data_IF_493037813187
#
_entry.id   IF_493037813187
#
_cell.length_a   1.000
_cell.length_b   1.000
_cell.length_c   1.000
_cell.angle_alpha   90.00
_cell.angle_beta   90.00
_cell.angle_gamma   90.00
#
_symmetry.space_group_name_H-M   'P 1'
#
loop_
_entity.id
_entity.type
_entity.pdbx_description
1 polymer ?
#
# COMPACT_ATOMS: atom_id res chain seq x y z
N UNK A 1 44.30 14.81 1.63
CA UNK A 1 43.87 15.43 0.75
C UNK A 1 41.94 14.33 0.25
N UNK A 2 41.51 14.86 0.49
CA UNK A 2 39.79 14.09 0.22
C UNK A 2 39.94 14.10 -1.46
N UNK A 3 39.78 13.20 -1.77
CA UNK A 3 39.49 12.71 -3.38
C UNK A 3 37.94 13.49 -3.19
N UNK A 4 37.80 14.91 -3.76
CA UNK A 4 36.37 15.12 -4.40
C UNK A 4 36.03 14.13 -5.03
N UNK A 5 34.41 13.67 -4.45
CA UNK A 5 33.75 12.61 -5.27
C UNK A 5 33.10 13.06 -6.13
N UNK A 6 33.59 12.62 -7.44
CA UNK A 6 33.01 13.55 -8.55
C UNK A 6 31.71 12.75 -9.45
N UNK A 7 30.78 12.32 -8.21
CA UNK A 7 29.68 11.51 -8.59
C UNK A 7 29.12 12.20 -10.04
N UNK A 8 28.16 11.79 -10.71
CA UNK A 8 27.03 12.52 -11.84
C UNK A 8 26.09 13.20 -10.99
N UNK A 9 25.80 12.37 -9.97
CA UNK A 9 24.31 12.78 -8.62
C UNK A 9 24.78 12.60 -7.81
N UNK A 10 24.43 13.07 -6.75
CA UNK A 10 24.11 13.13 -5.57
C UNK A 10 23.62 11.71 -4.70
N UNK A 11 22.60 11.53 -5.45
CA UNK A 11 21.62 10.38 -5.28
C UNK A 11 20.70 10.10 -6.62
N UNK A 12 20.97 8.81 -6.71
CA UNK A 12 20.12 7.91 -7.59
C UNK A 12 19.44 7.21 -7.11
N UNK A 13 18.07 7.54 -7.30
CA UNK A 13 16.70 6.56 -7.02
C UNK A 13 15.98 5.43 -7.92
N UNK A 14 16.27 4.42 -7.53
CA UNK A 14 15.35 3.05 -8.45
C UNK A 14 14.05 3.07 -8.11
N UNK A 15 13.33 3.17 -9.47
CA UNK A 15 11.84 3.17 -9.12
C UNK A 15 11.07 5.06 -8.59
N UNK A 16 9.95 5.35 -9.50
CA UNK A 16 9.15 6.27 -9.23
C UNK A 16 7.85 6.02 -8.96
N UNK A 17 8.28 5.23 -7.57
CA UNK A 17 6.51 4.57 -6.40
C UNK A 17 6.77 5.97 -5.77
N UNK A 18 5.71 6.21 -4.69
CA UNK A 18 5.34 6.77 -4.16
C UNK A 18 6.58 7.41 -2.95
N UNK A 19 7.35 6.01 -2.49
CA UNK A 19 8.06 6.30 -1.71
C UNK A 19 9.48 6.94 -2.61
N UNK A 20 9.74 6.39 -3.25
CA UNK A 20 11.23 6.93 -4.38
C UNK A 20 10.69 8.63 -4.54
N UNK A 21 9.62 8.89 -4.72
CA UNK A 21 9.20 10.20 -5.17
C UNK A 21 9.35 11.24 -4.47
N UNK A 22 8.70 10.89 -3.19
CA UNK A 22 8.60 11.35 -1.68
C UNK A 22 10.31 11.76 -1.63
N UNK A 23 11.31 10.76 -1.39
CA UNK A 23 12.65 10.96 -0.68
C UNK A 23 12.75 11.45 -2.01
N UNK A 24 13.05 11.57 -3.32
CA UNK A 24 13.36 12.46 -4.75
C UNK A 24 13.45 13.60 -4.02
N UNK A 25 12.35 14.11 -4.08
CA UNK A 25 11.69 15.49 -3.78
C UNK A 25 12.55 16.40 -2.31
N UNK A 26 12.28 15.82 -1.50
CA UNK A 26 13.25 16.13 -0.23
C UNK A 26 14.55 16.30 -0.79
N UNK A 27 15.29 15.11 -0.85
CA UNK A 27 16.63 15.25 -1.35
C UNK A 27 17.20 16.35 -2.27
N UNK A 28 16.27 16.58 -3.45
CA UNK A 28 16.09 17.96 -4.36
C UNK A 28 15.95 18.87 -3.62
N UNK A 29 14.95 19.24 -3.43
CA UNK A 29 14.46 20.25 -1.79
C UNK A 29 15.86 20.53 -1.23
N UNK A 30 16.53 19.77 -0.54
CA UNK A 30 18.21 19.98 -0.31
C UNK A 30 19.17 20.70 -1.32
N UNK A 31 18.52 20.56 -2.25
CA UNK A 31 19.72 21.16 -2.77
C UNK A 31 20.73 19.67 -3.25
N UNK A 32 20.32 18.54 -3.30
CA UNK A 32 20.99 17.30 -4.27
C UNK A 32 20.80 17.68 -5.05
N UNK A 33 21.73 17.09 -6.28
CA UNK A 33 21.57 16.25 -7.66
C UNK A 33 20.94 15.09 -7.41
N UNK A 34 19.94 14.92 -7.95
CA UNK A 34 18.76 13.98 -7.96
C UNK A 34 18.69 13.25 -9.13
N UNK A 35 18.73 11.73 -9.54
CA UNK A 35 18.32 11.20 -10.64
C UNK A 35 17.00 9.97 -10.09
N UNK A 36 15.73 10.16 -10.49
CA UNK A 36 15.18 8.66 -10.28
C UNK A 36 14.89 8.07 -11.72
N UNK A 37 15.27 7.14 -11.41
CA UNK A 37 14.94 6.17 -12.92
C UNK A 37 13.80 5.15 -12.74
N UNK A 38 12.91 5.22 -13.69
CA UNK A 38 11.52 4.40 -13.94
C UNK A 38 11.30 3.35 -15.17
N UNK A 39 11.76 2.56 -14.94
CA UNK A 39 10.88 1.73 -16.15
C UNK A 39 9.74 1.50 -16.76
N UNK A 40 9.07 2.06 -16.31
CA UNK A 40 7.27 2.31 -16.63
C UNK A 40 7.41 4.08 -17.02
N UNK A 41 6.54 4.05 -18.88
CA UNK A 41 6.24 5.40 -19.13
C UNK A 41 5.78 6.52 -18.15
N UNK A 42 5.72 6.26 -17.29
CA UNK A 42 4.95 7.25 -16.06
C UNK A 42 5.26 6.69 -14.34
N UNK A 43 4.95 7.55 -13.91
CA UNK A 43 5.07 7.65 -12.29
C UNK A 43 4.32 7.33 -11.47
N UNK A 44 4.15 6.45 -10.21
CA UNK A 44 3.20 6.47 -9.43
C UNK A 44 3.39 4.77 -8.80
N UNK A 45 4.30 3.97 -9.63
CA UNK A 45 4.13 2.58 -9.29
C UNK A 45 2.75 1.85 -8.77
N UNK A 46 2.20 1.56 -7.69
CA UNK A 46 0.54 0.95 -7.54
C UNK A 46 -0.18 2.21 -7.18
N UNK A 47 0.23 3.50 -7.44
CA UNK A 47 -0.80 4.42 -7.46
C UNK A 47 -0.66 5.14 -8.91
N UNK A 48 -0.52 4.32 -9.91
CA UNK A 48 -0.95 4.51 -11.41
C UNK A 48 -2.26 3.99 -11.49
N UNK A 49 -2.69 4.97 -12.85
CA UNK A 49 -4.09 5.05 -13.58
C UNK A 49 -3.49 4.67 -14.97
N UNK A 50 -5.02 3.93 -15.70
CA UNK A 50 -4.98 3.64 -17.16
C UNK A 50 -6.39 3.63 -17.44
N UNK A 51 -6.29 3.99 -19.23
CA UNK A 51 -7.49 4.25 -19.78
C UNK A 51 -8.03 2.92 -20.50
N UNK A 52 -9.22 2.53 -20.30
CA UNK A 52 -9.70 1.95 -21.91
C UNK A 52 -11.18 2.10 -21.73
N UNK A 53 -11.37 2.12 -23.35
CA UNK A 53 -12.48 2.67 -23.88
C UNK A 53 -13.27 3.97 -23.03
N UNK A 54 -12.33 5.38 -22.85
CA UNK A 54 -12.83 6.15 -22.12
C UNK A 54 -13.07 6.09 -21.07
N UNK A 55 -13.05 4.64 -20.01
CA UNK A 55 -12.97 4.62 -18.82
C UNK A 55 -11.49 4.74 -17.96
N UNK A 56 -11.24 5.37 -16.91
CA UNK A 56 -10.41 5.71 -16.34
C UNK A 56 -10.25 4.70 -14.81
N UNK A 57 -9.16 4.02 -15.14
CA UNK A 57 -9.14 3.15 -13.49
C UNK A 57 -7.90 3.14 -13.06
N UNK A 58 -8.25 3.35 -11.71
CA UNK A 58 -6.77 3.09 -10.11
C UNK A 58 -6.31 1.72 -10.71
N UNK A 59 -5.20 1.64 -10.84
CA UNK A 59 -4.66 0.47 -11.14
C UNK A 59 -4.58 -0.17 -9.41
N UNK A 60 -4.20 0.21 -8.15
CA UNK A 60 -3.78 -0.29 -6.86
C UNK A 60 -4.75 0.53 -6.30
N UNK A 61 -4.30 1.00 -5.22
CA UNK A 61 -5.20 2.29 -4.56
C UNK A 61 -5.83 2.99 -4.91
N UNK A 62 -7.39 3.12 -4.29
CA UNK A 62 -8.35 3.98 -4.84
C UNK A 62 -8.87 5.04 -4.04
N UNK A 63 -7.70 4.91 -2.75
CA UNK A 63 -7.82 6.12 -1.87
C UNK A 63 -6.10 5.82 -0.90
N UNK A 64 -6.43 7.02 -0.15
CA UNK A 64 -5.26 6.70 1.09
C UNK A 64 -6.06 7.57 2.53
N UNK A 65 -4.77 7.29 3.42
CA UNK A 65 -5.39 7.76 4.36
C UNK A 65 -4.13 8.85 5.02
N UNK A 66 -4.31 9.51 6.59
CA UNK A 66 -3.06 10.14 6.96
C UNK A 66 -3.33 11.42 6.64
N UNK A 67 -4.61 12.32 6.62
CA UNK A 67 -4.31 13.56 5.40
C UNK A 67 -5.28 14.12 6.61
N UNK A 68 -5.87 14.00 8.08
CA UNK A 68 -6.11 14.89 8.91
C UNK A 68 -5.07 16.24 9.41
N UNK A 69 -5.28 17.03 10.01
CA UNK A 69 -4.12 18.56 9.65
C UNK A 69 -2.80 17.97 10.36
N UNK A 70 -2.81 17.13 11.22
CA UNK A 70 -1.48 16.47 12.19
C UNK A 70 -0.98 14.79 11.05
N UNK A 71 -1.86 14.92 10.04
CA UNK A 71 -1.37 13.70 8.87
C UNK A 71 -0.30 13.53 8.50
N UNK A 72 0.98 12.26 8.44
CA UNK A 72 1.56 12.82 7.39
C UNK A 72 1.60 12.82 6.09
N UNK A 73 0.76 12.22 5.66
CA UNK A 73 0.60 12.58 4.03
C UNK A 73 0.61 13.91 3.60
N UNK A 74 -0.85 14.66 4.71
CA UNK A 74 -1.18 16.23 4.57
C UNK A 74 0.11 17.55 4.84
N UNK A 75 0.81 16.97 5.89
CA UNK A 75 2.45 17.32 6.24
C UNK A 75 3.61 17.26 5.00
N UNK A 76 3.94 16.13 4.41
CA UNK A 76 4.15 15.87 3.15
C UNK A 76 3.94 16.67 2.35
N UNK A 77 3.20 16.87 1.54
CA UNK A 77 2.33 17.54 0.65
C UNK A 77 2.51 19.00 0.49
N UNK A 78 2.23 19.54 2.37
CA UNK A 78 2.02 21.26 2.16
C UNK A 78 4.15 21.11 2.86
N UNK A 79 4.74 20.52 3.32
CA UNK A 79 6.40 20.86 3.39
C UNK A 79 6.78 20.52 2.17
N UNK A 80 6.15 19.95 0.98
CA UNK A 80 6.79 20.04 -0.52
C UNK A 80 6.27 20.83 -1.29
N UNK A 81 5.26 21.94 -0.84
CA UNK A 81 4.80 23.11 -1.29
C UNK A 81 3.67 22.39 -2.78
N UNK A 82 3.12 21.43 -2.38
CA UNK A 82 2.46 20.50 -3.88
C UNK A 82 1.25 20.51 -3.77
N UNK A 83 0.27 20.81 -2.26
CA UNK A 83 -1.21 20.44 -1.29
C UNK A 83 -1.66 21.49 -2.94
N UNK A 84 -2.02 22.67 -2.94
CA UNK A 84 -2.73 23.28 -3.86
C UNK A 84 -2.95 23.19 -5.02
N UNK A 85 -1.76 22.21 -5.47
CA UNK A 85 -2.21 21.58 -7.04
C UNK A 85 -3.21 20.41 -6.98
N UNK A 86 -3.36 19.88 -5.78
CA UNK A 86 -4.26 18.82 -5.47
C UNK A 86 -6.08 19.23 -4.98
N UNK A 87 -6.74 18.56 -5.52
CA UNK A 87 -8.08 18.72 -5.19
C UNK A 87 -8.43 17.55 -4.64
N UNK A 88 -8.16 17.39 -3.04
CA UNK A 88 -8.71 15.82 -2.46
C UNK A 88 -9.71 15.68 -1.56
N UNK A 89 -10.40 15.23 -2.06
CA UNK A 89 -12.29 14.97 -1.42
C UNK A 89 -12.17 13.60 -0.60
N UNK A 90 -13.17 13.89 0.39
CA UNK A 90 -13.15 12.85 1.58
C UNK A 90 -14.31 12.36 1.58
N UNK A 91 -14.57 11.24 1.32
CA UNK A 91 -16.02 10.20 1.38
C UNK A 91 -16.21 10.06 2.78
N UNK A 92 -17.76 10.37 2.88
CA UNK A 92 -18.41 10.17 4.04
C UNK A 92 -19.96 9.43 4.62
N UNK A 93 -19.79 8.07 5.15
CA UNK A 93 -18.86 7.13 5.49
C UNK A 93 -17.54 7.00 4.77
N UNK A 94 -16.28 6.70 4.91
CA UNK A 94 -15.41 6.00 4.53
C UNK A 94 -15.68 5.08 3.85
N UNK A 95 -15.53 4.52 4.90
CA UNK A 95 -15.93 2.62 4.36
C UNK A 95 -17.53 2.20 5.35
N UNK A 96 -17.92 0.96 4.54
CA UNK A 96 -19.26 0.30 4.87
C UNK A 96 -18.16 -0.94 5.35
N UNK A 97 -18.81 -1.60 6.66
CA UNK A 97 -18.42 -2.92 7.07
C UNK A 97 -19.77 -3.52 6.57
N UNK A 98 -19.81 -4.44 5.57
CA UNK A 98 -21.50 -5.63 5.47
C UNK A 98 -20.96 -7.03 5.95
N UNK A 99 -21.58 -7.15 7.31
CA UNK A 99 -22.00 -8.36 7.50
C UNK A 99 -23.13 -9.42 7.25
N UNK A 100 -23.23 -10.57 7.72
CA UNK A 100 -24.27 -11.27 7.33
C UNK A 100 -25.65 -10.81 7.92
N UNK A 101 -25.54 -9.90 9.25
CA UNK A 101 -26.73 -9.51 9.87
C UNK A 101 -26.47 -7.84 10.33
N UNK A 102 -25.41 -7.17 9.71
CA UNK A 102 -25.71 -5.54 10.14
C UNK A 102 -24.56 -4.84 9.46
N UNK A 103 -24.99 -3.54 9.12
CA UNK A 103 -23.53 -2.70 8.35
C UNK A 103 -23.42 -1.80 9.20
N UNK A 104 -21.74 -1.66 9.28
CA UNK A 104 -20.89 -0.79 10.08
C UNK A 104 -20.26 0.18 9.22
N UNK A 105 -21.29 1.71 9.31
CA UNK A 105 -20.23 2.49 8.61
C UNK A 105 -19.35 3.38 9.73
N UNK A 106 -18.10 3.47 9.00
CA UNK A 106 -17.23 3.94 9.47
C UNK A 106 -16.80 5.91 9.22
N UNK A 107 -17.71 6.49 9.75
CA UNK A 107 -17.52 8.00 9.51
C UNK A 107 -16.30 9.03 9.81
N UNK A 108 -16.60 10.10 9.10
CA UNK A 108 -15.79 11.03 9.80
C UNK A 108 -15.81 11.37 11.06
N UNK A 109 -16.83 11.23 11.80
CA UNK A 109 -16.78 11.19 12.86
C UNK A 109 -16.66 9.98 13.68
N UNK A 110 -15.84 9.85 14.76
CA UNK A 110 -15.52 8.50 15.37
C UNK A 110 -16.59 8.41 16.17
N UNK A 111 -16.87 9.26 16.83
CA UNK A 111 -17.90 9.72 18.21
C UNK A 111 -19.31 8.68 17.34
N UNK A 112 -19.38 8.84 16.21
CA UNK A 112 -20.63 8.00 15.37
C UNK A 112 -20.67 6.84 15.44
N UNK A 113 -18.98 6.59 14.66
CA UNK A 113 -18.82 5.41 14.67
C UNK A 113 -18.74 4.37 16.25
N UNK A 114 -18.19 4.92 16.40
CA UNK A 114 -18.46 4.10 18.62
C UNK A 114 -20.07 4.37 19.24
N UNK A 115 -20.66 4.76 18.83
CA UNK A 115 -22.60 4.91 19.23
C UNK A 115 -23.29 4.34 18.36
N UNK A 116 -22.70 3.67 16.90
CA UNK A 116 -22.81 2.46 16.57
C UNK A 116 -22.83 1.93 16.68
N UNK A 117 -21.32 1.41 16.74
CA UNK A 117 -21.17 -0.26 17.66
C UNK A 117 -21.66 -0.60 19.09
N UNK A 118 -21.81 0.86 19.67
CA UNK A 118 -22.15 -0.10 20.96
C UNK A 118 -23.74 0.00 20.88
N UNK A 119 -24.38 0.53 20.27
CA UNK A 119 -25.80 0.19 20.11
C UNK A 119 -26.46 -1.31 19.60
N UNK A 120 -25.19 -1.84 18.55
CA UNK A 120 -25.41 -3.03 18.04
C UNK A 120 -24.37 -4.06 18.58
N UNK A 121 -23.41 -3.77 19.75
CA UNK A 121 -23.21 -4.20 20.49
C UNK A 121 -23.18 -4.21 22.49
N UNK A 122 -24.11 -3.87 22.95
CA UNK A 122 -24.24 -3.30 24.23
C UNK A 122 -23.46 -3.50 25.43
N UNK A 123 -23.71 -4.90 25.57
CA UNK A 123 -22.33 -5.66 26.27
C UNK A 123 -21.43 -5.09 26.20
N UNK A 124 -20.79 -5.10 25.21
CA UNK A 124 -19.59 -4.20 25.11
C UNK A 124 -18.94 -2.86 25.10
N UNK A 125 -19.78 -2.22 25.09
CA UNK A 125 -19.85 -0.85 24.83
C UNK A 125 -18.80 0.04 25.86
N UNK A 126 -18.27 -0.09 26.87
CA UNK A 126 -17.76 0.44 27.44
C UNK A 126 -15.96 0.20 27.03
N UNK A 127 -15.50 -1.36 26.43
CA UNK A 127 -14.67 -1.65 26.03
C UNK A 127 -14.28 -1.58 24.55
N UNK A 128 -15.35 -1.21 23.49
CA UNK A 128 -15.13 -0.31 22.58
C UNK A 128 -14.30 0.92 22.73
N UNK A 129 -14.83 1.73 23.47
CA UNK A 129 -14.26 2.88 23.96
C UNK A 129 -12.92 2.51 24.24
N UNK A 130 -12.33 2.19 25.26
CA UNK A 130 -11.41 1.49 25.35
C UNK A 130 -10.47 0.79 24.84
N UNK A 131 -10.84 0.10 23.64
CA UNK A 131 -10.25 -0.56 22.73
C UNK A 131 -9.91 0.58 21.55
N UNK A 132 -10.77 1.55 20.86
CA UNK A 132 -10.20 2.54 19.97
C UNK A 132 -9.34 3.31 21.08
N UNK A 133 -8.93 3.84 22.37
CA UNK A 133 -8.43 4.52 22.94
C UNK A 133 -6.92 3.81 22.48
N UNK A 134 -6.41 2.53 23.01
CA UNK A 134 -5.44 2.08 22.70
C UNK A 134 -4.95 2.19 20.98
N UNK A 135 -6.06 1.89 19.80
CA UNK A 135 -5.59 1.97 18.77
C UNK A 135 -4.97 3.25 18.48
N UNK A 136 -5.75 4.56 18.77
CA UNK A 136 -5.10 5.83 18.85
C UNK A 136 -3.91 6.03 20.11
N UNK A 137 -3.70 5.53 20.65
CA UNK A 137 -2.41 5.57 21.44
C UNK A 137 -1.15 6.09 20.78
N UNK A 138 -0.65 7.30 20.72
CA UNK A 138 0.30 7.65 20.30
C UNK A 138 2.43 7.23 21.20
N UNK A 139 1.98 6.89 22.23
CA UNK A 139 2.64 6.91 22.98
C UNK A 139 3.62 5.57 22.69
N UNK A 140 4.97 5.74 22.78
CA UNK A 140 6.30 4.96 22.24
C UNK A 140 6.23 3.71 22.55
N UNK A 141 6.34 3.81 24.05
CA UNK A 141 6.11 2.32 25.37
C UNK A 141 4.78 1.44 24.95
N UNK A 142 3.81 1.78 24.41
CA UNK A 142 2.57 1.19 23.44
C UNK A 142 2.72 0.47 22.42
N UNK A 143 3.28 1.60 21.55
CA UNK A 143 3.98 1.30 20.09
C UNK A 143 4.66 0.09 20.12
N UNK A 144 5.96 0.03 21.42
CA UNK A 144 6.47 -1.24 21.81
C UNK A 144 6.43 -2.66 21.73
N UNK A 145 5.46 -2.27 22.44
CA UNK A 145 4.53 -3.36 22.85
C UNK A 145 3.32 -4.11 21.88
N UNK A 146 3.16 -3.10 21.08
CA UNK A 146 1.55 -3.84 20.09
C UNK A 146 2.95 -4.50 19.24
N UNK A 147 3.80 -4.10 18.96
CA UNK A 147 5.12 -4.76 17.90
C UNK A 147 5.20 -6.39 18.03
N UNK A 148 5.50 -6.66 19.37
CA UNK A 148 5.13 -7.72 20.04
C UNK A 148 4.44 -8.81 19.72
N UNK A 149 2.80 -7.96 19.41
CA UNK A 149 2.14 -9.54 19.83
C UNK A 149 0.95 -9.21 18.94
N UNK A 150 -0.12 -10.29 18.65
CA UNK A 150 -1.09 -10.33 17.46
C UNK A 150 -2.10 -9.27 17.35
N UNK A 151 -2.78 -8.90 16.90
CA UNK A 151 -4.10 -8.29 16.85
C UNK A 151 -5.17 -8.73 17.35
N UNK A 152 -4.66 -10.22 17.11
CA UNK A 152 -6.10 -11.19 17.98
C UNK A 152 -6.12 -11.31 19.85
N UNK A 153 -4.64 -11.28 19.82
CA UNK A 153 -4.67 -11.16 21.42
C UNK A 153 -5.15 -9.92 22.12
N UNK A 154 -4.93 -8.77 20.91
CA UNK A 154 -5.83 -7.22 21.54
C UNK A 154 -7.37 -7.35 21.38
N UNK A 155 -7.44 -8.18 20.57
CA UNK A 155 -8.89 -8.11 20.35
C UNK A 155 -9.67 -9.22 21.37
N UNK A 156 -8.83 -10.63 22.23
CA UNK A 156 -9.14 -11.34 23.02
C UNK A 156 -9.30 -10.81 24.44
N UNK A 157 -8.66 -9.72 24.29
CA UNK A 157 -8.13 -8.72 25.96
C UNK A 157 -9.26 -8.07 25.76
N UNK A 158 -9.98 -7.48 25.34
CA UNK A 158 -11.00 -6.44 25.07
C UNK A 158 -12.60 -6.75 24.93
N UNK A 159 -12.57 -7.86 24.14
CA UNK A 159 -13.94 -8.65 23.69
C UNK A 159 -13.89 -9.97 24.03
N UNK A 160 -15.39 -10.15 24.61
CA UNK A 160 -15.94 -11.62 24.51
C UNK A 160 -16.62 -12.36 22.83
N UNK A 161 -17.15 -10.84 22.60
CA UNK A 161 -17.97 -10.95 21.09
C UNK A 161 -17.10 -11.25 20.02
N UNK A 162 -17.26 -12.30 20.18
CA UNK A 162 -16.95 -13.26 18.44
C UNK A 162 -17.29 -12.32 17.30
N UNK A 163 -18.30 -11.90 16.80
CA UNK A 163 -19.05 -10.85 15.81
C UNK A 163 -18.48 -9.84 15.74
N UNK A 164 -17.95 -9.27 17.04
CA UNK A 164 -17.49 -7.80 17.12
C UNK A 164 -16.11 -7.48 16.85
N UNK A 165 -15.41 -8.91 17.38
CA UNK A 165 -14.09 -9.33 16.89
C UNK A 165 -13.93 -9.70 14.77
N UNK A 166 -15.01 -10.29 14.54
CA UNK A 166 -14.79 -10.31 13.33
C UNK A 166 -15.08 -9.43 12.40
N UNK A 167 -16.05 -8.49 12.79
CA UNK A 167 -16.30 -7.16 12.40
C UNK A 167 -15.34 -6.43 12.14
N UNK A 168 -14.77 -6.46 13.75
CA UNK A 168 -12.91 -5.38 13.73
C UNK A 168 -12.16 -5.60 13.07
N UNK A 169 -12.41 -6.99 12.29
CA UNK A 169 -10.89 -7.78 11.58
C UNK A 169 -11.43 -7.70 10.32
N UNK A 170 -12.37 -7.75 9.64
CA UNK A 170 -12.45 -7.97 8.13
C UNK A 170 -11.78 -6.21 7.57
N UNK A 171 -11.90 -5.29 7.73
CA UNK A 171 -11.43 -4.12 7.03
C UNK A 171 -9.55 -4.69 6.52
N UNK A 172 -9.19 -5.19 8.03
CA UNK A 172 -7.46 -5.22 8.28
C UNK A 172 -7.55 -6.24 7.06
N UNK A 173 -8.41 -7.74 7.45
CA UNK A 173 -7.83 -8.91 6.13
C UNK A 173 -7.95 -8.73 4.78
N UNK A 174 -9.11 -7.24 4.23
CA UNK A 174 -9.39 -6.80 3.15
C UNK A 174 -8.47 -5.60 2.97
N UNK A 175 -7.37 -4.80 3.63
CA UNK A 175 -6.76 -4.46 2.93
C UNK A 175 -4.82 -4.18 3.01
N UNK A 176 -4.95 -5.60 4.34
CA UNK A 176 -3.38 -6.01 4.31
C UNK A 176 -3.23 -7.64 4.10
N UNK A 177 -4.75 -8.76 3.72
CA UNK A 177 -4.21 -9.64 3.51
C UNK A 177 -3.66 -10.91 4.35
N UNK A 178 -3.81 -10.31 6.27
CA UNK A 178 -3.86 -11.38 7.32
C UNK A 178 -5.03 -10.96 8.28
N UNK A 179 -5.03 -11.89 8.76
CA UNK A 179 -5.91 -12.32 9.84
C UNK A 179 -5.40 -12.01 11.19
N UNK A 180 -6.44 -11.91 12.01
CA UNK A 180 -6.05 -11.02 13.73
C UNK A 180 -5.09 -11.91 13.99
N UNK A 181 -4.82 -13.12 13.84
CA UNK A 181 -4.14 -14.12 14.66
C UNK A 181 -2.24 -14.47 14.41
N UNK A 182 -2.14 -13.63 12.69
CA UNK A 182 -0.82 -12.96 12.07
C UNK A 182 -0.54 -11.60 12.16
N UNK A 183 -1.81 -10.75 12.13
CA UNK A 183 -1.23 -9.67 12.13
C UNK A 183 -0.38 -9.23 13.12
N UNK A 184 0.22 -8.42 13.18
CA UNK A 184 0.84 -7.36 14.84
C UNK A 184 -0.08 -6.20 14.90
N UNK A 185 -0.60 -6.36 16.20
CA UNK A 185 -1.33 -5.57 17.01
C UNK A 185 -1.03 -4.33 16.51
N UNK A 186 0.83 -3.30 16.30
CA UNK A 186 0.87 -2.46 15.80
C UNK A 186 0.84 -2.01 14.43
N UNK A 187 0.53 -2.93 13.87
CA UNK A 187 0.10 -2.70 11.97
C UNK A 187 -1.43 -2.20 12.00
N UNK A 188 -2.21 -3.31 12.70
CA UNK A 188 -3.47 -3.19 12.96
C UNK A 188 -4.13 -1.83 13.55
N UNK A 189 -3.37 -0.85 14.60
CA UNK A 189 -3.55 -0.26 14.95
C UNK A 189 -3.74 1.09 14.18
N UNK A 190 -2.19 0.83 13.60
CA UNK A 190 -1.96 2.06 12.66
C UNK A 190 -2.72 1.57 11.28
N UNK A 191 -3.38 1.00 10.87
CA UNK A 191 -4.37 0.43 9.80
C UNK A 191 -5.59 1.49 10.38
N UNK A 192 -6.32 0.95 11.52
CA UNK A 192 -7.17 1.85 12.26
C UNK A 192 -6.94 3.22 11.97
N UNK A 193 -6.22 3.94 12.69
CA UNK A 193 -5.53 5.06 13.06
C UNK A 193 -5.44 5.96 11.65
N UNK A 194 -4.46 5.41 10.88
CA UNK A 194 -4.42 6.30 9.66
C UNK A 194 -5.03 6.19 8.58
N UNK A 195 -5.67 5.28 8.37
CA UNK A 195 -6.20 4.44 7.05
C UNK A 195 -8.03 3.98 6.78
N UNK A 196 -8.49 3.87 7.99
CA UNK A 196 -9.68 3.46 8.47
C UNK A 196 -10.60 4.50 8.79
N UNK A 197 -10.21 4.98 10.23
CA UNK A 197 -10.24 6.67 11.00
C UNK A 197 -10.22 7.60 10.54
N UNK A 198 -8.58 7.69 9.77
CA UNK A 198 -8.48 9.01 8.74
C UNK A 198 -8.39 8.46 7.29
N UNK A 199 -9.45 7.99 6.50
CA UNK A 199 -9.14 7.18 5.63
C UNK A 199 -9.98 7.74 4.83
N UNK A 200 -10.18 7.39 3.46
CA UNK A 200 -11.40 7.92 2.73
C UNK A 200 -10.78 9.04 1.60
N UNK A 201 -9.81 9.54 1.48
CA UNK A 201 -9.27 10.73 1.06
C UNK A 201 -8.81 10.23 -0.43
N UNK A 202 -9.09 11.08 -1.56
CA UNK A 202 -8.90 10.73 -2.69
C UNK A 202 -8.69 11.84 -3.38
N UNK A 203 -7.68 11.83 -4.33
CA UNK A 203 -7.12 13.25 -5.18
C UNK A 203 -8.20 12.84 -6.50
N UNK A 204 -9.29 14.18 -6.84
CA UNK A 204 -10.03 14.23 -8.30
C UNK A 204 -9.30 13.89 -9.57
N UNK A 205 -9.72 13.18 -10.10
CA UNK A 205 -8.91 12.91 -11.05
C UNK A 205 -8.48 11.22 -11.02
N UNK A 206 -8.15 10.88 -10.14
CA UNK A 206 -7.39 9.41 -9.47
C UNK A 206 -6.01 9.61 -8.84
N UNK A 207 -5.63 8.16 -8.64
CA UNK A 207 -4.39 7.72 -7.71
C UNK A 207 -3.01 8.45 -8.73
N UNK A 208 -3.34 8.20 -9.71
CA UNK A 208 -2.18 9.10 -10.88
C UNK A 208 -1.67 10.48 -10.67
N UNK A 209 -2.91 11.44 -10.53
CA UNK A 209 -2.74 13.07 -10.26
C UNK A 209 -1.73 13.06 -8.99
N UNK A 210 -2.11 12.16 -8.10
CA UNK A 210 -1.43 12.25 -6.68
C UNK A 210 0.50 12.08 -7.57
N UNK A 211 0.30 10.94 -7.88
CA UNK A 211 2.06 10.78 -8.04
C UNK A 211 2.44 11.16 -9.48
N UNK A 212 1.65 12.09 -9.80
CA UNK A 212 2.28 13.17 -11.03
C UNK A 212 2.64 14.50 -10.45
N UNK A 213 1.58 14.90 -9.82
CA UNK A 213 2.08 16.04 -8.36
C UNK A 213 3.05 16.41 -8.02
N UNK A 214 3.37 15.23 -7.58
CA UNK A 214 4.98 14.92 -6.50
C UNK A 214 5.93 14.49 -7.70
N UNK A 215 5.72 14.05 -8.77
CA UNK A 215 6.86 13.96 -9.85
C UNK A 215 7.28 15.43 -10.53
N UNK A 216 5.90 16.59 -10.72
CA UNK A 216 6.24 17.72 -11.00
C UNK A 216 6.84 18.43 -10.20
N UNK A 217 6.66 18.38 -8.53
CA UNK A 217 7.23 18.97 -7.67
C UNK A 217 8.79 18.46 -7.61
N UNK A 218 9.03 17.29 -7.57
CA UNK A 218 10.45 16.68 -7.72
C UNK A 218 11.16 17.25 -8.85
N UNK A 219 10.84 17.50 -10.16
CA UNK A 219 11.63 18.57 -11.37
C UNK A 219 11.07 19.45 -10.84
N UNK A 220 10.39 20.18 -10.14
CA UNK A 220 10.46 21.95 -9.67
C UNK A 220 11.58 22.32 -8.98
N UNK A 221 12.15 21.43 -8.02
CA UNK A 221 13.11 21.56 -7.22
C UNK A 221 14.86 20.90 -7.63
N UNK A 222 14.31 21.20 -9.35
CA UNK A 222 15.86 20.42 -10.23
C UNK A 222 15.90 18.92 -10.09
N UNK A 223 15.18 18.15 -9.96
CA UNK A 223 15.49 16.65 -9.93
C UNK A 223 15.33 15.97 -11.74
N UNK A 224 15.84 15.17 -11.68
CA UNK A 224 15.99 14.33 -13.24
C UNK A 224 15.21 13.29 -12.72
N UNK A 225 13.95 13.06 -13.78
CA UNK A 225 13.24 11.63 -14.01
C UNK A 225 13.04 11.33 -15.39
N UNK A 226 13.63 9.87 -15.17
CA UNK A 226 13.63 9.13 -16.41
C UNK A 226 13.25 8.31 -16.22
N UNK A 227 11.78 8.53 -17.35
CA UNK A 227 10.75 7.31 -17.39
C UNK A 227 11.44 6.90 -18.67
N UNK A 228 10.78 5.26 -18.46
CA UNK A 228 11.37 4.05 -19.49
C UNK A 228 12.85 4.09 -19.43
N UNK A 229 13.38 4.05 -18.05
CA UNK A 229 14.64 3.93 -17.91
C UNK A 229 14.69 2.76 -16.79
N UNK A 230 15.56 1.63 -17.11
CA UNK A 230 15.24 0.28 -16.28
C UNK A 230 16.73 0.28 -15.49
N UNK A 231 17.04 0.48 -13.84
CA UNK A 231 18.12 0.10 -13.59
C UNK A 231 18.43 -1.45 -13.63
N UNK A 232 19.59 -2.08 -14.50
CA UNK A 232 19.98 -3.48 -14.04
C UNK A 232 20.68 -3.88 -13.16
N UNK A 233 21.77 -2.88 -12.75
CA UNK A 233 22.58 -3.36 -11.38
C UNK A 233 22.87 -2.40 -10.73
N UNK A 234 22.86 -2.41 -9.30
CA UNK A 234 23.79 -1.24 -8.16
C UNK A 234 25.28 -1.55 -8.17
N UNK A 235 26.05 -0.85 -8.92
CA UNK A 235 27.56 -0.61 -8.55
C UNK A 235 28.05 -0.86 -7.67
N UNK A 236 29.01 -1.29 -7.46
CA UNK A 236 29.60 -1.50 -5.89
C UNK A 236 31.32 -1.59 -6.32
N UNK A 237 31.75 -0.46 -4.91
CA UNK A 237 33.01 -0.75 -4.68
C UNK A 237 33.74 -1.07 -3.36
N UNK A 238 34.09 -2.63 -3.24
CA UNK A 238 34.25 -3.72 -2.05
C UNK A 238 32.68 -2.96 -1.39
N UNK A 239 32.36 -2.86 -0.07
CA UNK A 239 31.49 -1.86 0.50
C UNK A 239 30.66 -0.92 0.44
N UNK A 240 31.19 -0.26 -1.03
CA UNK A 240 29.86 0.94 -1.03
C UNK A 240 29.29 1.03 -2.73
N UNK A 241 27.87 1.48 -2.64
CA UNK A 241 27.43 1.68 -3.48
C UNK A 241 27.75 2.73 -4.32
N UNK A 242 28.55 2.86 -5.35
CA UNK A 242 28.88 3.84 -6.40
C UNK A 242 28.12 4.43 -7.46
N UNK A 243 26.81 3.77 -7.58
CA UNK A 243 26.04 4.07 -8.85
C UNK A 243 24.78 2.63 -9.28
N UNK A 244 24.72 3.17 -10.29
CA UNK A 244 23.95 2.14 -10.83
C UNK A 244 24.61 2.50 -12.33
N UNK A 245 23.75 0.66 -13.12
CA UNK A 245 23.73 0.82 -14.50
C UNK A 245 22.73 0.41 -15.15
N UNK A 246 21.98 1.06 -15.94
CA UNK A 246 20.79 1.41 -16.75
C UNK A 246 20.95 0.07 -17.92
N UNK A 247 19.80 -0.28 -18.55
CA UNK A 247 19.31 -1.42 -19.36
C UNK A 247 19.70 -1.65 -20.64
N UNK A 248 20.34 -0.12 -21.43
CA UNK A 248 21.31 -0.18 -22.22
C UNK A 248 22.80 -0.17 -21.72
N UNK A 249 23.16 -0.58 -20.71
CA UNK A 249 24.79 -0.63 -20.26
C UNK A 249 25.49 0.61 -19.82
N UNK A 250 24.81 1.69 -19.97
CA UNK A 250 25.05 3.02 -19.47
C UNK A 250 25.47 3.30 -17.89
N UNK A 251 26.72 3.39 -16.98
CA UNK A 251 27.11 3.30 -15.85
C UNK A 251 26.91 4.88 -15.33
N UNK A 252 26.12 4.81 -14.29
CA UNK A 252 25.70 6.41 -13.96
C UNK A 252 25.90 6.72 -12.35
N UNK A 253 27.04 7.44 -11.87
CA UNK A 253 27.78 7.20 -10.38
C UNK A 253 26.79 8.13 -9.60
N UNK A 254 26.82 7.99 -8.36
CA UNK A 254 26.32 8.30 -7.61
C UNK A 254 27.41 8.19 -5.79
N UNK A 255 26.61 9.36 -4.78
CA UNK A 255 27.30 9.41 -3.74
C UNK A 255 26.23 8.07 -2.82
N UNK A 256 25.30 8.87 -3.23
CA UNK A 256 23.47 7.58 -2.22
C UNK A 256 22.94 6.67 -3.83
N UNK A 257 22.78 5.52 -3.32
CA UNK A 257 21.61 4.79 -4.28
C UNK A 257 20.73 4.33 -3.27
N UNK A 258 19.01 4.72 -3.64
CA UNK A 258 18.27 4.58 -3.27
C UNK A 258 17.12 3.59 -3.78
N UNK A 259 16.57 2.36 -3.24
CA UNK A 259 16.16 1.55 -4.10
C UNK A 259 14.80 1.51 -3.65
N UNK A 260 13.73 1.84 -4.61
CA UNK A 260 12.05 2.22 -4.10
C UNK A 260 11.48 0.50 -4.95
N UNK A 261 12.88 -0.35 -4.77
CA UNK A 261 12.09 -1.49 -5.46
C UNK A 261 11.71 -2.45 -4.34
N UNK A 262 10.94 -3.92 -5.32
CA UNK A 262 11.26 -4.93 -4.06
C UNK A 262 12.69 -5.31 -3.63
N UNK A 263 12.84 -5.55 -2.13
CA UNK A 263 14.29 -5.91 -1.27
C UNK A 263 14.37 -6.88 -1.44
N UNK A 264 14.50 -8.10 -2.51
CA UNK A 264 14.50 -9.26 -3.20
C UNK A 264 15.54 -8.83 -4.63
N UNK A 265 14.75 -8.09 -5.19
CA UNK A 265 15.15 -7.93 -6.33
C UNK A 265 16.47 -6.69 -5.98
N UNK A 266 16.14 -5.88 -5.11
CA UNK A 266 17.34 -5.09 -4.77
C UNK A 266 18.76 -5.72 -4.43
N UNK A 267 18.91 -6.63 -3.37
CA UNK A 267 19.77 -6.97 -2.52
C UNK A 267 20.06 -8.61 -3.56
N UNK A 268 19.42 -9.35 -3.94
CA UNK A 268 19.39 -10.72 -4.89
C UNK A 268 19.66 -10.57 -6.43
N UNK A 269 19.46 -9.73 -6.89
CA UNK A 269 19.28 -8.73 -8.53
C UNK A 269 20.14 -7.90 -8.58
N UNK A 270 19.57 -6.99 -8.40
CA UNK A 270 20.64 -5.39 -8.39
C UNK A 270 21.92 -5.20 -7.53
N UNK A 271 21.96 -5.75 -6.78
CA UNK A 271 23.30 -5.32 -6.29
C UNK A 271 23.83 -6.72 -6.34
N UNK A 272 23.64 -7.96 -6.30
CA UNK A 272 24.27 -9.47 -6.86
C UNK A 272 24.25 -10.51 -5.06
N UNK A 273 23.82 -11.38 -5.22
CA UNK A 273 24.02 -12.60 -4.31
C UNK A 273 25.02 -12.41 -3.96
N UNK A 274 25.98 -12.15 -4.39
CA UNK A 274 27.53 -12.36 -4.41
C UNK A 274 28.04 -11.03 -3.13
N UNK A 275 27.08 -9.80 -3.09
CA UNK A 275 27.35 -8.99 -2.36
C UNK A 275 26.74 -8.69 -0.89
N UNK A 276 25.82 -9.90 -1.19
CA UNK A 276 24.88 -9.71 0.46
C UNK A 276 25.59 -10.72 1.06
N UNK A 277 25.85 -9.74 2.42
CA UNK A 277 26.30 -10.70 3.79
C UNK A 277 25.34 -11.64 3.73
N UNK A 278 25.59 -12.84 3.96
CA UNK A 278 25.27 -14.38 4.18
C UNK A 278 24.06 -14.47 5.47
N UNK A 279 23.97 -13.87 6.73
CA UNK A 279 23.17 -13.64 7.92
C UNK A 279 21.77 -12.79 7.18
N UNK A 280 22.28 -11.75 6.58
CA UNK A 280 21.14 -10.89 5.53
C UNK A 280 20.85 -11.64 4.87
N UNK A 281 21.21 -12.37 3.43
CA UNK A 281 20.50 -13.40 2.78
C UNK A 281 19.88 -14.16 3.32
N UNK A 282 20.14 -14.79 4.36
CA UNK A 282 19.39 -15.85 5.47
C UNK A 282 18.10 -15.33 6.15
N UNK A 283 18.13 -13.89 6.37
CA UNK A 283 16.91 -12.96 6.87
C UNK A 283 15.95 -12.84 6.08
N UNK A 284 16.39 -12.52 4.36
CA UNK A 284 15.86 -11.61 3.42
C UNK A 284 14.85 -12.79 3.37
N UNK A 285 15.75 -14.22 2.68
CA UNK A 285 15.10 -15.36 2.25
C UNK A 285 14.31 -16.03 2.91
N UNK A 286 14.19 -15.74 4.49
CA UNK A 286 12.96 -16.34 5.28
C UNK A 286 11.53 -15.34 5.30
N UNK A 287 11.46 -14.45 4.90
CA UNK A 287 10.48 -13.33 5.28
C UNK A 287 9.50 -13.69 4.53
N UNK A 288 8.42 -14.16 4.92
CA UNK A 288 7.32 -13.65 4.09
C UNK A 288 6.59 -12.73 3.07
N UNK A 289 6.17 -13.05 1.92
CA UNK A 289 5.69 -11.85 1.38
C UNK A 289 4.51 -11.53 1.51
N UNK A 290 3.54 -10.30 1.96
CA UNK A 290 2.22 -10.26 2.21
C UNK A 290 1.31 -11.14 1.14
N UNK A 291 0.30 -11.09 0.60
CA UNK A 291 -0.44 -11.12 -0.54
C UNK A 291 -0.62 -10.57 -1.18
N UNK A 292 -1.08 -10.95 -2.56
CA UNK A 292 -1.46 -10.07 -3.76
C UNK A 292 -3.03 -10.37 -3.37
N UNK A 293 -3.31 -8.96 -4.93
CA UNK A 293 -4.79 -9.31 -4.93
C UNK A 293 -4.98 -9.50 -6.25
N UNK A 294 -6.59 -10.07 -6.57
CA UNK A 294 -7.30 -10.42 -7.57
C UNK A 294 -8.55 -8.67 -8.04
N UNK A 295 -7.91 -7.53 -8.51
CA UNK A 295 -9.09 -6.91 -9.20
C UNK A 295 -9.66 -6.54 -9.87
N UNK A 296 -10.94 -6.56 -9.87
CA UNK A 296 -11.87 -6.15 -11.32
C UNK A 296 -12.44 -4.78 -11.52
N UNK A 297 -12.07 -4.13 -12.24
CA UNK A 297 -12.40 -3.52 -13.32
C UNK A 297 -13.51 -2.96 -13.93
N UNK A 298 -14.71 -2.34 -13.81
CA UNK A 298 -15.92 -2.29 -14.66
C UNK A 298 -15.87 -0.85 -14.91
N UNK A 299 -16.51 -0.83 -15.88
CA UNK A 299 -16.71 0.52 -16.25
C UNK A 299 -18.11 0.48 -16.67
N UNK A 300 -19.03 1.08 -16.44
CA UNK A 300 -20.72 0.67 -16.28
C UNK A 300 -20.93 2.17 -16.50
N UNK A 301 -22.62 1.91 -16.89
CA UNK A 301 -23.47 2.61 -17.86
C UNK A 301 -23.32 4.14 -17.24
N UNK A 302 -23.39 5.14 -17.80
CA UNK A 302 -23.43 6.53 -17.06
C UNK A 302 -24.75 6.73 -16.62
N UNK A 303 -25.95 6.24 -16.83
CA UNK A 303 -27.31 6.29 -16.54
C UNK A 303 -27.47 5.86 -15.35
N UNK A 304 -26.54 4.28 -14.90
CA UNK A 304 -27.16 3.55 -13.92
C UNK A 304 -26.56 4.08 -12.59
N UNK A 305 -27.32 4.23 -11.32
CA UNK A 305 -26.89 4.64 -10.50
C UNK A 305 -26.91 3.16 -9.05
N UNK A 306 -26.17 2.98 -8.63
CA UNK A 306 -26.29 1.67 -7.21
C UNK A 306 -26.28 2.68 -6.33
N UNK A 307 -27.10 1.87 -5.65
CA UNK A 307 -27.38 2.26 -4.04
C UNK A 307 -26.53 3.01 -3.37
N UNK A 308 -25.30 2.32 -3.54
CA UNK A 308 -23.57 2.48 -3.17
C UNK A 308 -23.22 3.85 -3.01
N UNK A 309 -23.13 4.75 -2.05
CA UNK A 309 -22.71 5.97 -2.00
C UNK A 309 -21.51 5.98 -3.43
N UNK A 310 -20.77 6.74 -4.00
CA UNK A 310 -19.48 6.76 -5.03
C UNK A 310 -18.30 6.78 -3.87
N UNK A 311 -17.52 6.68 -3.77
CA UNK A 311 -16.15 6.98 -3.12
C UNK A 311 -16.37 6.38 -1.77
N UNK A 312 -17.44 5.77 -1.20
CA UNK A 312 -17.26 4.77 -0.18
C UNK A 312 -16.36 3.52 -0.67
N UNK A 313 -15.62 2.56 0.75
CA UNK A 313 -15.31 2.01 0.54
C UNK A 313 -16.32 0.30 1.45
N UNK A 314 -16.84 -0.59 0.25
CA UNK A 314 -17.43 -1.25 0.64
C UNK A 314 -16.48 -2.74 1.14
N UNK A 315 -17.02 -2.99 2.24
CA UNK A 315 -16.05 -3.99 2.47
C UNK A 315 -17.53 -5.57 3.02
N UNK A 316 -17.20 -6.32 2.02
CA UNK A 316 -18.60 -7.46 2.41
C UNK A 316 -17.80 -8.69 2.90
N UNK A 317 -18.68 -9.57 3.63
CA UNK A 317 -18.43 -10.28 4.30
C UNK A 317 -19.56 -11.53 4.75
N UNK A 318 -19.83 -12.76 3.80
CA UNK A 318 -20.50 -13.45 3.41
C UNK A 318 -20.68 -14.33 5.39
N UNK A 319 -19.76 -14.64 6.05
CA UNK A 319 -19.54 -15.07 7.79
C UNK A 319 -18.73 -14.50 8.23
N UNK A 320 -18.87 -14.97 9.89
CA UNK A 320 -17.46 -14.15 11.10
C UNK A 320 -16.44 -15.12 10.77
N UNK A 321 -16.55 -15.64 10.75
CA UNK A 321 -14.88 -16.55 10.36
C UNK A 321 -13.91 -16.32 9.49
N UNK A 322 -13.20 -15.51 9.92
CA UNK A 322 -11.97 -14.64 9.40
C UNK A 322 -10.89 -15.01 9.75
N UNK A 323 -10.33 -16.33 9.97
CA UNK A 323 -9.49 -17.46 10.29
C UNK A 323 -9.89 -18.28 8.82
N UNK A 324 -10.89 -19.05 8.90
CA UNK A 324 -11.39 -19.70 7.60
C UNK A 324 -11.00 -19.12 6.18
N UNK A 325 -11.56 -17.59 6.27
CA UNK A 325 -11.73 -16.43 5.20
C UNK A 325 -9.94 -16.73 4.68
N UNK A 326 -9.49 -16.36 5.55
CA UNK A 326 -8.17 -16.30 5.40
C UNK A 326 -7.16 -17.65 4.69
N UNK A 327 -7.43 -18.87 5.28
CA UNK A 327 -7.49 -20.45 5.03
C UNK A 327 -7.60 -20.63 3.66
N UNK A 328 -9.14 -19.98 3.21
CA UNK A 328 -9.26 -20.16 1.87
C UNK A 328 -8.91 -19.26 0.80
N UNK A 329 -9.00 -18.08 0.67
CA UNK A 329 -8.02 -17.18 0.11
C UNK A 329 -6.26 -17.96 -0.27
N UNK A 330 -5.81 -18.36 0.94
CA UNK A 330 -4.38 -18.98 0.44
C UNK A 330 -4.28 -20.27 -0.33
N UNK A 331 -5.52 -21.03 -0.37
CA UNK A 331 -6.04 -22.23 -1.47
C UNK A 331 -6.63 -21.48 -2.58
N UNK A 332 -6.75 -20.46 -2.83
CA UNK A 332 -7.64 -19.90 -4.06
C UNK A 332 -8.56 -20.44 -3.84
N UNK A 333 -9.41 -20.51 -2.77
CA UNK A 333 -10.51 -20.42 -2.94
C UNK A 333 -11.38 -19.40 -2.38
N UNK A 334 -11.53 -18.73 -3.51
CA UNK A 334 -12.50 -17.44 -3.53
C UNK A 334 -14.19 -17.41 -2.97
N UNK A 335 -14.81 -18.53 -3.20
CA UNK A 335 -15.74 -18.91 -2.93
C UNK A 335 -16.05 -19.06 -0.72
N UNK A 336 -15.05 -20.07 -1.10
CA UNK A 336 -14.76 -20.21 0.78
C UNK A 336 -14.21 -18.83 1.60
N UNK A 337 -13.47 -17.50 1.04
CA UNK A 337 -13.36 -16.82 1.12
C UNK A 337 -14.55 -15.64 1.54
N UNK A 338 -15.51 -15.31 0.74
CA UNK A 338 -16.86 -14.86 1.33
C UNK A 338 -16.92 -13.42 1.19
N UNK A 339 -15.67 -13.05 0.54
CA UNK A 339 -15.68 -11.34 1.11
C UNK A 339 -15.14 -11.04 -0.41
N UNK A 340 -14.98 -9.45 -0.06
CA UNK A 340 -14.42 -8.32 -1.07
C UNK A 340 -14.91 -7.36 -0.23
N UNK A 341 -14.09 -6.70 -1.19
CA UNK A 341 -13.65 -4.66 -0.97
C UNK A 341 -14.45 -4.10 -2.41
N UNK A 342 -15.15 -3.21 -2.58
CA UNK A 342 -15.75 -2.58 -3.79
C UNK A 342 -15.89 -0.98 -3.53
N UNK A 343 -15.42 -0.24 -4.42
CA UNK A 343 -15.65 1.15 -4.65
C UNK A 343 -16.29 1.76 -5.83
N UNK A 344 -17.14 2.45 -5.77
CA UNK A 344 -17.53 2.99 -6.81
C UNK A 344 -16.83 4.94 -6.82
N UNK A 345 -16.57 4.82 -8.44
CA UNK A 345 -15.90 6.20 -8.39
C UNK A 345 -16.55 7.29 -8.21
N UNK A 346 -16.31 8.74 -8.12
CA UNK A 346 -17.44 9.66 -7.58
C UNK A 346 -17.98 9.88 -8.55
N UNK A 347 -17.60 9.71 -9.79
CA UNK A 347 -18.13 10.20 -11.23
C UNK A 347 -19.30 9.08 -11.58
N UNK A 348 -19.39 7.94 -10.85
CA UNK A 348 -20.08 6.63 -10.98
C UNK A 348 -20.04 5.59 -12.20
N UNK A 349 -18.72 6.58 -12.97
CA UNK A 349 -17.93 5.78 -14.44
C UNK A 349 -17.77 4.42 -13.78
N UNK A 350 -17.41 4.02 -13.18
CA UNK A 350 -16.28 3.03 -12.93
C UNK A 350 -16.52 2.24 -11.37
N UNK A 351 -16.34 0.81 -11.45
CA UNK A 351 -16.65 0.40 -10.26
C UNK A 351 -15.37 -0.65 -10.17
N UNK A 352 -14.50 -0.75 -8.99
CA UNK A 352 -13.50 -1.08 -8.72
C UNK A 352 -13.77 -2.12 -7.30
N UNK A 353 -13.30 -3.98 -7.86
CA UNK A 353 -13.84 -4.57 -6.78
C UNK A 353 -12.31 -5.54 -6.49
N UNK A 354 -11.87 -6.17 -5.02
CA UNK A 354 -10.48 -6.50 -5.02
C UNK A 354 -11.11 -7.59 -3.98
N UNK A 355 -10.15 -8.47 -4.02
CA UNK A 355 -10.20 -9.40 -2.65
C UNK A 355 -8.45 -10.04 -2.64
N UNK A 356 -7.71 -10.27 -1.81
CA UNK A 356 -6.99 -10.99 -1.44
C UNK A 356 -6.71 -12.04 -2.61
N UNK A 357 -5.32 -12.83 -3.14
CA UNK A 357 -5.32 -13.78 -3.49
C UNK A 357 -3.94 -14.08 -3.37
N UNK A 358 -3.00 -15.49 -3.88
CA UNK A 358 -2.38 -16.32 -3.56
C UNK A 358 -1.68 -15.82 -5.19
N UNK A 359 -0.17 -15.88 -4.75
CA UNK A 359 0.56 -16.13 -6.01
C UNK A 359 0.49 -17.64 -7.02
N UNK A 360 -0.04 -17.43 -7.86
CA UNK A 360 0.22 -18.67 -8.70
C UNK A 360 0.54 -18.44 -9.89
N UNK A 361 0.96 -19.33 -11.34
CA UNK A 361 1.82 -19.56 -12.30
C UNK A 361 1.18 -18.13 -13.43
N UNK A 362 1.74 -18.11 -14.05
CA UNK A 362 1.47 -17.50 -15.25
C UNK A 362 0.31 -18.42 -16.20
N UNK A 363 0.25 -19.30 -16.16
CA UNK A 363 -0.62 -20.73 -17.11
C UNK A 363 -1.75 -20.57 -15.99
N UNK A 364 -1.69 -20.41 -14.91
CA UNK A 364 -2.71 -21.01 -14.06
C UNK A 364 -3.71 -20.07 -14.54
N UNK A 365 -3.33 -18.32 -14.02
CA UNK A 365 -4.20 -16.87 -14.62
C UNK A 365 -4.35 -17.00 -15.65
N UNK A 366 -3.88 -17.20 -16.59
CA UNK A 366 -4.25 -17.76 -18.41
C UNK A 366 -5.37 -18.42 -18.21
N UNK A 367 -5.53 -19.70 -17.77
CA UNK A 367 -6.59 -20.29 -17.80
C UNK A 367 -7.70 -19.85 -17.10
N UNK A 368 -7.37 -19.35 -15.83
CA UNK A 368 -8.68 -18.96 -14.63
C UNK A 368 -9.15 -17.39 -14.51
N UNK A 369 -8.52 -16.53 -14.88
CA UNK A 369 -8.82 -14.98 -14.67
C UNK A 369 -10.29 -15.19 -15.52
N UNK A 370 -10.75 -15.55 -16.27
CA UNK A 370 -11.86 -14.59 -16.58
C UNK A 370 -12.94 -15.97 -15.95
N UNK A 371 -13.06 -16.95 -15.64
CA UNK A 371 -13.76 -17.59 -14.92
C UNK A 371 -14.04 -17.06 -13.29
N UNK A 372 -12.97 -16.44 -12.77
CA UNK A 372 -13.06 -15.62 -11.54
C UNK A 372 -13.32 -14.76 -11.72
N UNK A 373 -12.86 -13.70 -13.36
CA UNK A 373 -13.79 -12.20 -12.83
C UNK A 373 -15.25 -12.81 -13.20
N UNK A 374 -15.81 -13.22 -14.29
CA UNK A 374 -17.02 -14.01 -14.10
C UNK A 374 -17.83 -14.31 -13.09
N UNK A 375 -17.43 -15.27 -12.31
CA UNK A 375 -17.59 -15.47 -10.79
C UNK A 375 -17.65 -14.27 -9.93
N UNK A 376 -16.74 -13.78 -9.62
CA UNK A 376 -16.64 -12.54 -9.13
C UNK A 376 -17.62 -10.81 -8.91
N UNK A 377 -18.26 -11.25 -10.76
CA UNK A 377 -19.13 -10.03 -11.04
C UNK A 377 -20.67 -10.69 -10.79
N UNK A 378 -20.95 -12.58 -10.65
CA UNK A 378 -21.62 -12.99 -9.98
C UNK A 378 -22.08 -12.66 -8.80
N UNK A 379 -21.09 -12.66 -7.84
CA UNK A 379 -20.95 -12.57 -6.46
C UNK A 379 -21.46 -11.39 -6.17
N UNK A 380 -20.92 -9.90 -6.50
CA UNK A 380 -21.08 -8.39 -6.35
C UNK A 380 -22.70 -8.49 -6.55
N UNK A 381 -23.04 -9.00 -7.87
CA UNK A 381 -24.76 -8.98 -8.33
C UNK A 381 -25.97 -9.41 -7.54
N UNK A 382 -25.32 -10.45 -6.92
CA UNK A 382 -26.16 -11.22 -5.86
C UNK A 382 -26.21 -10.81 -4.56
N UNK A 383 -24.57 -10.30 -4.02
CA UNK A 383 -24.86 -9.75 -2.60
C UNK A 383 -24.97 -8.07 -2.59
N UNK A 384 -24.38 -7.10 -3.37
CA UNK A 384 -24.43 -5.76 -3.59
C UNK A 384 -25.07 -5.14 -4.66
N UNK A 385 -24.93 -5.38 -5.98
CA UNK A 385 -25.63 -4.61 -6.83
C UNK A 385 -25.86 -5.31 -7.58
N UNK A 386 -27.36 -5.07 -7.73
CA UNK A 386 -28.60 -6.13 -8.25
C UNK A 386 -28.51 -5.59 -9.75
N UNK A 387 -28.66 -6.63 -10.74
CA UNK A 387 -28.81 -6.20 -11.88
C UNK A 387 -27.24 -5.81 -12.48
N UNK A 388 -25.87 -5.56 -11.83
CA UNK A 388 -24.66 -4.77 -12.43
C UNK A 388 -24.54 -5.54 -13.51
N UNK A 389 -24.71 -6.90 -14.39
CA UNK A 389 -24.33 -7.48 -15.20
C UNK A 389 -24.76 -6.61 -16.47
N UNK A 390 -26.14 -5.99 -16.40
CA UNK A 390 -26.74 -5.38 -17.44
C UNK A 390 -26.12 -4.27 -17.93
N UNK A 391 -25.37 -3.68 -17.09
CA UNK A 391 -24.66 -1.86 -16.93
C UNK A 391 -23.60 -2.60 -17.19
N UNK A 392 -22.68 -2.83 -17.48
CA UNK A 392 -21.28 -3.48 -17.67
C UNK A 392 -20.66 -3.08 -19.02
N UNK A 393 -20.63 -1.85 -19.10
CA UNK A 393 -19.72 -1.84 -20.54
C UNK A 393 -18.05 -2.23 -20.82
N UNK A 394 -17.82 -2.28 -19.93
CA UNK A 394 -16.11 -2.46 -19.92
C UNK A 394 -16.10 -3.51 -18.67
N UNK A 395 -15.09 -4.41 -18.97
CA UNK A 395 -14.56 -5.73 -17.88
C UNK A 395 -13.53 -6.13 -18.13
N UNK A 396 -12.37 -5.83 -17.22
CA UNK A 396 -11.31 -6.03 -17.11
C UNK A 396 -10.65 -6.72 -15.58
N UNK A 397 -9.66 -7.37 -15.19
CA UNK A 397 -9.10 -7.74 -13.72
C UNK A 397 -7.56 -8.06 -13.89
N UNK A 398 -6.69 -7.67 -12.61
CA UNK A 398 -5.50 -7.87 -12.53
C UNK A 398 -5.32 -9.25 -11.40
N UNK A 399 -4.32 -10.38 -11.86
CA UNK A 399 -4.33 -11.16 -11.02
C UNK A 399 -2.76 -11.11 -10.53
N UNK A 400 -2.99 -11.64 -9.53
CA UNK A 400 -1.30 -11.69 -8.57
C UNK A 400 -0.60 -11.29 -9.65
N UNK A 401 -0.30 -12.16 -10.81
CA UNK A 401 0.57 -12.44 -11.70
C UNK A 401 0.86 -10.76 -13.07
N UNK A 402 -0.53 -10.06 -13.08
CA UNK A 402 -0.47 -9.10 -13.32
C UNK A 402 0.22 -7.79 -12.87
N UNK A 403 0.07 -8.30 -11.42
CA UNK A 403 0.82 -7.25 -10.45
C UNK A 403 2.29 -7.36 -10.41
N UNK A 404 2.65 -8.84 -10.60
CA UNK A 404 4.25 -9.11 -10.49
C UNK A 404 4.67 -8.59 -12.22
N UNK A 405 4.28 -8.43 -12.82
CA UNK A 405 4.22 -8.30 -14.44
C UNK A 405 5.08 -6.58 -14.41
N UNK A 406 4.21 -6.04 -13.32
CA UNK A 406 4.50 -4.33 -13.66
C UNK A 406 5.33 -4.24 -12.68
N UNK A 407 5.13 -4.39 -11.78
CA UNK A 407 5.67 -4.04 -10.57
C UNK A 407 7.17 -5.04 -9.99
N UNK A 408 7.33 -6.21 -10.40
CA UNK A 408 8.14 -6.93 -10.53
C UNK A 408 8.57 -7.57 -9.01
N UNK A 409 7.61 -6.79 -7.81
CA UNK A 409 7.41 -6.94 -6.36
C UNK A 409 7.43 -8.93 -6.48
N UNK A 410 7.97 -9.40 -5.53
CA UNK A 410 8.01 -10.73 -5.49
C UNK A 410 6.53 -11.45 -5.34
N UNK A 411 6.58 -12.58 -5.64
CA UNK A 411 4.97 -13.00 -5.52
C UNK A 411 3.80 -12.11 -6.05
N UNK A 412 3.98 -10.74 -6.60
CA UNK A 412 3.10 -9.95 -6.84
C UNK A 412 2.49 -9.33 -5.39
N UNK A 413 3.38 -9.71 -4.34
CA UNK A 413 2.60 -8.82 -2.76
C UNK A 413 2.38 -7.41 -2.89
N UNK A 414 1.14 -7.45 -2.53
CA UNK A 414 0.56 -5.89 -2.14
C UNK A 414 0.91 -4.45 -1.91
N UNK A 415 1.60 -5.13 -0.76
CA UNK A 415 1.70 -4.38 0.62
C UNK A 415 3.58 -4.77 1.34
N UNK A 416 4.27 -5.27 0.29
CA UNK A 416 5.42 -5.86 0.77
C UNK A 416 5.49 -6.96 1.52
N UNK A 417 6.28 -7.04 2.59
CA UNK A 417 5.83 -8.15 3.70
C UNK A 417 5.19 -8.55 4.51
N UNK A 418 4.72 -9.52 5.13
CA UNK A 418 3.58 -9.63 5.71
C UNK A 418 3.92 -9.17 7.13
N UNK A 419 2.82 -8.44 7.54
CA UNK A 419 2.44 -7.15 8.89
C UNK A 419 2.47 -8.34 10.09
N UNK A 420 3.75 -9.18 10.09
CA UNK A 420 3.70 -10.32 11.78
C UNK A 420 4.36 -9.73 12.67
N UNK A 421 4.06 -10.15 13.71
CA UNK A 421 5.16 -9.41 14.89
C UNK A 421 6.26 -10.16 14.40
N UNK A 422 6.48 -11.18 13.75
CA UNK A 422 8.16 -11.21 13.99
C UNK A 422 9.12 -10.86 12.91
N UNK A 423 8.23 -10.35 11.95
CA UNK A 423 8.62 -9.89 11.12
C UNK A 423 8.82 -8.00 10.73
N UNK A 424 8.20 -7.41 11.83
CA UNK A 424 8.70 -6.31 12.25
C UNK A 424 9.33 -5.71 12.98
N UNK A 425 10.40 -6.29 13.92
CA UNK A 425 11.25 -6.45 14.47
C UNK A 425 12.91 -6.67 13.39
N UNK A 426 12.48 -7.32 12.53
CA UNK A 426 13.72 -7.61 12.05
C UNK A 426 14.77 -6.41 11.44
N UNK A 427 16.01 -5.78 11.80
CA UNK A 427 16.36 -5.12 11.45
C UNK A 427 17.07 -4.94 10.11
N UNK A 428 17.67 -3.76 9.35
CA UNK A 428 18.60 -3.54 8.27
C UNK A 428 17.73 -3.44 6.95
N UNK A 429 16.60 -3.43 6.59
CA UNK A 429 16.26 -3.56 5.12
C UNK A 429 16.36 -2.26 4.93
N UNK A 430 15.70 -1.12 5.60
CA UNK A 430 16.10 0.88 5.58
C UNK A 430 17.70 0.89 5.08
N UNK A 431 18.36 0.17 5.84
CA UNK A 431 20.24 0.83 5.52
C UNK A 431 20.75 -0.39 6.08
N UNK A 432 21.22 -0.97 4.85
CA UNK A 432 22.10 -2.31 4.62
C UNK A 432 23.06 -2.09 5.81
N UNK A 433 24.25 -2.82 6.87
CA UNK A 433 25.20 -2.48 7.39
C UNK A 433 26.27 -2.59 6.49
N UNK A 434 26.41 -3.84 5.78
CA UNK A 434 27.31 -4.29 4.60
C UNK A 434 27.70 -3.72 3.70
N UNK A 435 26.98 -2.84 3.09
CA UNK A 435 26.55 -1.50 1.68
C UNK A 435 26.65 -0.64 1.91
N UNK A 436 27.80 0.63 2.22
CA UNK A 436 27.72 1.66 2.42
C UNK A 436 26.66 2.60 0.99
N UNK A 437 26.56 3.57 1.56
CA UNK A 437 25.70 4.26 0.82
C UNK A 437 24.46 3.87 0.10
N UNK A 438 24.01 2.60 0.20
CA UNK A 438 22.65 2.29 0.14
C UNK A 438 21.43 2.53 0.87
N UNK A 439 20.70 2.73 0.15
CA UNK A 439 19.05 2.57 1.12
C UNK A 439 18.12 1.59 0.30
N UNK A 440 16.92 1.36 1.32
CA UNK A 440 15.94 1.01 0.85
C UNK A 440 14.46 1.86 1.64
N UNK A 441 13.45 2.12 0.37
CA UNK A 441 12.12 2.72 0.91
C UNK A 441 11.19 2.02 0.17
N UNK A 442 10.12 2.47 0.28
CA UNK A 442 8.59 2.25 -0.09
C UNK A 442 8.45 1.04 0.66
N UNK A 443 7.46 0.14 0.34
CA UNK A 443 6.33 -0.79 1.17
C UNK A 443 7.37 -2.16 1.63
N UNK A 444 8.73 -1.97 0.93
CA UNK A 444 9.31 -3.56 1.59
C UNK A 444 10.29 -2.67 2.31
N UNK A 445 9.93 -1.84 3.08
CA UNK A 445 10.44 -1.72 4.39
C UNK A 445 10.18 -2.17 5.10
N UNK A 446 10.08 -2.27 6.42
CA UNK A 446 9.54 -2.79 7.57
C UNK A 446 8.22 -2.16 8.16
N UNK A 447 8.14 -1.22 7.36
CA UNK A 447 7.36 0.00 7.97
C UNK A 447 6.50 0.64 7.21
N UNK A 448 6.59 0.51 5.99
CA UNK A 448 6.21 1.18 4.31
C UNK A 448 4.99 0.91 4.28
N UNK A 449 3.90 0.47 4.99
CA UNK A 449 2.49 -0.47 4.39
C UNK A 449 1.71 1.28 3.94
N UNK A 450 1.01 0.87 2.77
CA UNK A 450 -0.11 1.54 1.77
C UNK A 450 1.08 2.96 1.31
N UNK A 451 0.08 3.87 0.94
CA UNK A 451 0.41 4.97 0.41
C UNK A 451 1.64 5.88 1.40
N UNK A 452 -0.01 6.18 2.72
CA UNK A 452 1.18 7.36 3.53
C UNK A 452 2.03 6.30 4.22
N UNK A 453 2.49 5.04 4.27
CA UNK A 453 3.89 4.45 5.14
C UNK A 453 4.39 4.70 4.07
N UNK A 454 4.50 4.28 2.63
CA UNK A 454 5.64 4.34 1.85
C UNK A 454 5.79 5.74 1.06
N UNK A 455 5.16 6.97 1.60
CA UNK A 455 5.45 8.23 1.61
C UNK A 455 6.17 8.35 2.89
N UNK A 456 5.85 8.21 4.14
CA UNK A 456 6.52 8.56 5.31
C UNK A 456 8.34 7.88 5.09
N UNK A 457 8.49 6.59 4.80
CA UNK A 457 9.52 5.85 4.81
C UNK A 457 10.48 6.74 3.63
N UNK A 458 10.46 7.38 2.80
CA UNK A 458 10.77 7.97 1.74
C UNK A 458 11.23 9.03 2.33
N UNK A 459 10.00 10.10 3.32
CA UNK A 459 10.72 11.31 3.80
C UNK A 459 11.81 11.11 5.35
N UNK A 460 11.71 10.12 5.46
CA UNK A 460 12.44 10.27 6.57
C UNK A 460 13.63 9.19 6.24
N UNK A 461 13.50 8.81 5.30
CA UNK A 461 15.14 7.91 4.77
C UNK A 461 15.83 9.58 4.37
N UNK A 462 15.09 10.43 3.81
CA UNK A 462 15.60 12.15 2.55
C UNK A 462 16.51 12.38 3.92
N UNK A 463 15.46 12.76 4.93
CA UNK A 463 15.98 13.63 6.30
C UNK A 463 16.92 12.68 7.17
N UNK A 464 17.18 11.48 7.12
CA UNK A 464 18.42 10.78 7.29
C UNK A 464 19.81 11.15 6.56
N UNK A 465 19.31 11.08 5.55
CA UNK A 465 20.69 11.38 4.02
C UNK A 465 20.88 12.48 4.35
N UNK A 466 20.33 13.46 4.51
CA UNK A 466 20.39 14.95 4.42
C UNK A 466 20.54 15.96 5.49
N UNK A 467 20.35 15.42 6.93
CA UNK A 467 20.23 15.60 8.38
C UNK A 467 18.83 16.14 8.55
N UNK A 468 18.47 16.63 9.67
CA UNK A 468 17.23 16.84 10.64
C UNK A 468 17.25 18.11 10.12
N UNK A 469 18.13 18.97 10.06
CA UNK A 469 18.03 20.60 10.35
C UNK A 469 17.94 21.06 8.95
N UNK A 470 17.99 20.16 7.79
CA UNK A 470 18.04 20.63 6.34
C UNK A 470 17.49 20.87 6.02
N UNK A 471 16.01 19.87 6.18
CA UNK A 471 14.50 19.70 5.63
C UNK A 471 13.42 20.36 6.84
#
# INVERSE_FOLDING_TARGET
MSKTDHSAYDAIIIGAGIGGLVCGCYLAKAGMKVLIAEQHNKPGGYCTSFKRLGFTFDAGPHCFGSYRKEGITRKILEELEIDDALTIIRSDPSDVIITPEHQFPVWNNLGRTLEHLQTVFPDEGPNIKGFFSLLLDTNPQSFSRLRKVTFKSILDQYFTNAKLKATLSFPLLAVNGLPPSLMSAFVGAKLYSEFIIDGGYYPLGGMQVLADTIAQGFKRYGGELRLSTRVRNIRTDKTRATGVILGDGDFISSRYTISNVDARQTFLRLLGKEHTEQEFYHVLSSMVPSLSNFILYLGIDKDFRPVHNPGTAYHYFSHYDVEKAYRAVKKGDFAGYGGYALRIAHDYSTIYAGMPAPFKSKSYWTQNKQSTMNSFIAQIEKTSIQHLSKHIQYKDAASPHTMFRYTLNYKGAAYGWAATPSQLIVPGFRKPSFVQGLYLVGHWTTHGVGVSGAAYVGYDTARNIVGKKRI
#
